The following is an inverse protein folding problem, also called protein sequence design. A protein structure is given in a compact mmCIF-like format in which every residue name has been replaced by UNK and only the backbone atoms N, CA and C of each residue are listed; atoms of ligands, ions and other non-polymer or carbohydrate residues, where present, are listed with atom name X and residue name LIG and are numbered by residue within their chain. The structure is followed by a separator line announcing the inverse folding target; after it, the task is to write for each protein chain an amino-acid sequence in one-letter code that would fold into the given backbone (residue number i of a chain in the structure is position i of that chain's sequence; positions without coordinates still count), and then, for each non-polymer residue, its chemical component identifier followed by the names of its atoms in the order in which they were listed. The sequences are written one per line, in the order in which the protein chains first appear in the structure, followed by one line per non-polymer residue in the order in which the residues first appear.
data_IF_018723132705
#
_entry.id   IF_018723132705
#
_cell.length_a   1.000
_cell.length_b   1.000
_cell.length_c   1.000
_cell.angle_alpha   90.00
_cell.angle_beta   90.00
_cell.angle_gamma   90.00
#
_symmetry.space_group_name_H-M   'P 1'
#
loop_
_entity.id
_entity.type
_entity.pdbx_description
1 polymer ?
#
# COMPACT_ATOMS: atom_id res chain seq x y z
N UNK A 1 15.26 13.45 -19.42
CA UNK A 1 15.39 12.90 -17.52
C UNK A 1 15.71 11.36 -17.40
N UNK A 2 15.84 11.11 -16.60
CA UNK A 2 16.06 9.58 -16.30
C UNK A 2 15.25 9.18 -15.11
N UNK A 3 14.16 8.33 -14.99
CA UNK A 3 13.66 7.64 -13.67
C UNK A 3 13.96 6.79 -13.58
N UNK A 4 13.96 6.53 -12.19
CA UNK A 4 14.21 5.28 -11.00
C UNK A 4 12.81 4.55 -10.54
N UNK A 5 12.34 3.66 -11.48
CA UNK A 5 11.22 2.99 -11.17
C UNK A 5 11.16 1.53 -10.28
N UNK A 6 11.11 2.14 -8.50
CA UNK A 6 11.78 0.49 -8.15
C UNK A 6 9.84 -0.19 -7.50
N UNK A 7 9.90 -1.53 -7.42
CA UNK A 7 8.61 -2.22 -7.47
C UNK A 7 8.47 -3.40 -6.62
N UNK A 8 7.74 -3.44 -5.82
CA UNK A 8 7.09 -4.97 -5.67
C UNK A 8 5.42 -5.24 -5.84
N UNK A 9 5.25 -6.31 -6.98
CA UNK A 9 3.78 -6.51 -6.99
C UNK A 9 3.82 -8.06 -6.72
N UNK A 10 2.62 -8.39 -5.89
CA UNK A 10 2.51 -9.49 -5.64
C UNK A 10 2.04 -10.27 -6.62
N UNK A 11 0.81 -9.79 -7.01
CA UNK A 11 -0.71 -10.54 -8.00
C UNK A 11 0.18 -9.65 -9.49
N UNK A 12 0.77 -9.24 -9.80
CA UNK A 12 0.53 -8.55 -11.31
C UNK A 12 -0.06 -7.06 -11.39
N UNK A 13 -0.83 -6.75 -10.85
CA UNK A 13 -1.84 -5.88 -10.90
C UNK A 13 -1.14 -4.40 -10.27
N UNK A 14 -0.13 -4.16 -10.04
CA UNK A 14 0.46 -2.96 -9.57
C UNK A 14 1.70 -2.67 -10.79
N UNK A 15 1.91 -3.53 -11.41
CA UNK A 15 2.83 -3.67 -12.84
C UNK A 15 1.89 -2.88 -13.89
N UNK A 16 0.62 -4.00 -14.05
CA UNK A 16 -0.56 -3.19 -15.05
C UNK A 16 -0.56 -1.85 -14.34
N UNK A 17 -1.08 -1.02 -13.19
CA UNK A 17 -1.09 0.36 -13.27
C UNK A 17 0.49 1.07 -13.68
N UNK A 18 1.46 0.87 -13.20
CA UNK A 18 2.64 1.21 -13.44
C UNK A 18 2.61 1.02 -15.10
N UNK A 19 2.40 0.33 -16.24
CA UNK A 19 2.44 0.70 -17.45
C UNK A 19 1.69 1.66 -18.03
N UNK A 20 0.62 1.61 -17.22
CA UNK A 20 -0.65 3.01 -17.98
C UNK A 20 0.17 4.15 -17.51
N UNK A 21 0.54 4.07 -16.18
CA UNK A 21 1.00 5.14 -15.39
C UNK A 21 2.45 5.68 -16.19
N UNK A 22 3.02 5.29 -16.91
CA UNK A 22 4.41 5.22 -17.20
C UNK A 22 3.99 5.86 -18.95
N UNK A 23 3.15 5.63 -19.50
CA UNK A 23 2.71 5.87 -20.70
C UNK A 23 3.17 7.43 -21.48
N UNK A 24 3.02 8.52 -20.58
CA UNK A 24 3.23 9.67 -21.09
C UNK A 24 4.71 10.05 -20.75
N UNK A 25 5.45 9.16 -20.58
CA UNK A 25 7.15 9.15 -19.96
C UNK A 25 7.50 8.31 -21.42
N UNK A 26 7.87 8.38 -22.67
CA UNK A 26 7.63 7.46 -23.36
C UNK A 26 9.06 7.91 -24.18
N UNK A 27 9.19 9.39 -24.22
CA UNK A 27 10.24 10.11 -24.66
C UNK A 27 11.52 9.85 -23.50
N UNK A 28 11.26 9.53 -22.34
CA UNK A 28 12.10 9.39 -21.24
C UNK A 28 12.71 7.64 -20.92
N UNK A 29 14.21 8.11 -20.26
CA UNK A 29 14.41 6.77 -19.99
C UNK A 29 14.04 6.54 -18.31
N UNK A 30 13.71 5.27 -18.72
CA UNK A 30 12.90 4.91 -17.19
C UNK A 30 13.90 3.39 -16.85
N UNK A 31 14.52 3.47 -15.61
CA UNK A 31 15.41 2.18 -15.30
C UNK A 31 14.14 1.43 -14.29
N UNK A 32 13.71 0.47 -14.48
CA UNK A 32 12.57 -0.39 -13.64
C UNK A 32 13.52 -1.69 -13.23
N UNK A 33 13.28 -1.75 -11.95
CA UNK A 33 13.72 -2.62 -10.72
C UNK A 33 12.41 -3.18 -10.08
N UNK A 34 12.68 -4.75 -10.23
CA UNK A 34 11.70 -4.80 -9.23
C UNK A 34 12.59 -5.13 -8.51
N UNK A 35 11.87 -5.39 -6.98
CA UNK A 35 12.36 -5.77 -5.45
C UNK A 35 11.80 -6.91 -5.52
N UNK A 36 13.50 -8.16 -5.37
CA UNK A 36 13.12 -9.28 -5.29
C UNK A 36 13.07 -10.01 -3.77
N UNK A 37 12.41 -10.65 -2.38
CA UNK A 37 12.98 -11.01 -1.71
C UNK A 37 13.46 -12.32 -1.64
N UNK A 38 14.88 -12.90 -1.28
CA UNK A 38 15.77 -13.97 -1.26
C UNK A 38 14.66 -15.23 -1.12
N UNK A 39 13.83 -15.17 -0.48
CA UNK A 39 12.95 -16.53 -0.51
C UNK A 39 11.47 -15.75 -0.91
N UNK A 40 10.68 -16.04 -2.20
CA UNK A 40 10.11 -15.56 -2.65
C UNK A 40 8.86 -15.62 -1.68
N UNK A 41 7.48 -14.90 -1.77
CA UNK A 41 5.93 -15.26 -1.26
C UNK A 41 4.99 -15.74 -1.84
N UNK A 42 4.60 -16.58 -1.87
CA UNK A 42 3.30 -17.24 -2.96
C UNK A 42 2.43 -16.82 -3.38
N UNK A 43 2.15 -16.83 -4.98
CA UNK A 43 1.18 -16.16 -5.01
C UNK A 43 0.44 -16.93 -6.06
N UNK A 44 -0.50 -17.78 -5.87
CA UNK A 44 -1.94 -17.59 -4.71
C UNK A 44 -1.39 -17.98 -3.42
N UNK A 45 -1.67 -17.18 -2.26
CA UNK A 45 -1.02 -17.46 -1.18
C UNK A 45 -1.80 -18.70 -0.69
N UNK A 46 -1.03 -19.23 -0.19
CA UNK A 46 -2.17 -20.16 1.38
C UNK A 46 -2.57 -19.15 2.46
N UNK A 47 -3.96 -19.67 3.40
CA UNK A 47 -3.89 -18.83 4.83
C UNK A 47 -2.74 -18.91 5.20
N UNK A 48 -2.40 -20.11 6.12
CA UNK A 48 -1.03 -20.33 6.55
C UNK A 48 -0.15 -18.99 6.64
N UNK A 49 0.20 -18.97 5.44
CA UNK A 49 1.38 -18.08 4.84
C UNK A 49 0.99 -16.71 5.22
N UNK A 50 -0.24 -16.40 4.47
CA UNK A 50 -0.75 -15.31 4.79
C UNK A 50 -0.49 -14.35 5.49
N UNK A 51 -1.46 -15.28 6.84
CA UNK A 51 -1.38 -14.46 8.26
C UNK A 51 0.07 -14.64 9.15
N UNK A 52 0.65 -15.62 8.65
CA UNK A 52 2.23 -15.69 9.55
C UNK A 52 3.26 -14.61 8.72
N UNK A 53 2.67 -14.20 8.16
CA UNK A 53 3.38 -12.62 7.22
C UNK A 53 3.18 -11.55 8.74
N UNK A 54 1.73 -11.73 8.80
CA UNK A 54 1.39 -10.18 9.80
C UNK A 54 2.61 -9.93 10.92
N UNK A 55 3.45 -10.59 11.39
CA UNK A 55 3.84 -10.04 12.88
C UNK A 55 4.82 -9.11 12.61
N UNK A 56 5.64 -9.53 11.54
CA UNK A 56 6.96 -8.92 11.16
C UNK A 56 6.56 -7.67 9.76
N UNK A 57 5.21 -7.63 8.69
CA UNK A 57 4.93 -6.86 8.74
C UNK A 57 4.21 -5.46 8.86
N UNK A 58 3.51 -5.98 10.29
CA UNK A 58 3.19 -5.11 11.05
C UNK A 58 4.30 -4.42 12.24
N UNK A 59 5.68 -4.94 12.27
CA UNK A 59 6.60 -4.77 12.92
C UNK A 59 7.63 -4.03 12.43
N UNK A 60 7.15 -3.80 10.80
CA UNK A 60 8.55 -3.28 9.86
C UNK A 60 9.70 -4.14 9.98
N UNK A 61 10.01 -5.26 10.00
CA UNK A 61 11.14 -6.06 10.55
C UNK A 61 11.46 -6.06 8.68
N UNK A 62 12.79 -5.70 8.53
CA UNK A 62 13.68 -6.26 6.90
C UNK A 62 13.61 -8.09 6.87
N UNK A 63 13.20 -8.35 5.68
CA UNK A 63 13.66 -9.34 5.32
C UNK A 63 14.99 -9.48 4.00
N UNK A 64 15.41 -10.49 3.86
CA UNK A 64 17.12 -10.50 3.32
C UNK A 64 16.03 -10.52 1.46
N UNK A 65 16.70 -9.57 0.78
CA UNK A 65 16.72 -9.20 -0.46
C UNK A 65 17.78 -10.00 -1.54
N UNK A 66 17.15 -10.24 -2.74
CA UNK A 66 18.32 -10.44 -3.68
C UNK A 66 19.31 -9.28 -4.13
N UNK A 67 19.98 -8.74 -4.50
CA UNK A 67 20.83 -7.36 -5.32
C UNK A 67 20.06 -7.14 -5.83
N UNK A 68 19.27 -5.43 -5.52
CA UNK A 68 18.79 -4.89 -6.66
C UNK A 68 19.13 -4.54 -8.00
N UNK A 69 20.86 -4.41 -8.02
CA UNK A 69 21.45 -4.30 -9.50
C UNK A 69 20.63 -2.56 -10.06
N UNK A 70 20.80 -2.03 -9.75
CA UNK A 70 20.28 -0.31 -9.73
C UNK A 70 21.21 -0.04 -11.03
N UNK A 71 20.83 0.43 -12.51
CA UNK A 71 22.01 0.58 -13.20
C UNK A 71 22.70 1.84 -13.28
N UNK A 72 22.61 2.46 -12.06
CA UNK A 72 22.96 3.78 -11.95
C UNK A 72 22.70 4.71 -11.17
N UNK A 73 23.28 5.49 -10.57
CA UNK A 73 23.03 6.40 -9.40
C UNK A 73 21.96 7.89 -9.60
N UNK A 74 22.15 8.45 -10.60
CA UNK A 74 21.63 9.76 -11.62
C UNK A 74 20.51 9.75 -12.05
N UNK A 75 19.74 10.01 -11.20
CA UNK A 75 18.01 10.02 -11.50
C UNK A 75 17.94 11.00 -11.24
N UNK A 76 16.82 11.68 -11.81
CA UNK A 76 15.74 13.02 -11.94
C UNK A 76 14.70 12.82 -10.97
N UNK A 77 14.11 11.63 -10.87
CA UNK A 77 12.42 11.37 -10.10
C UNK A 77 12.82 9.76 -10.04
N UNK A 78 12.59 9.51 -8.73
CA UNK A 78 12.11 7.97 -7.94
C UNK A 78 11.21 7.80 -8.26
N UNK A 79 9.73 7.05 -8.72
CA UNK A 79 8.90 6.40 -8.75
C UNK A 79 8.77 5.07 -7.55
N UNK A 80 7.82 5.25 -6.58
CA UNK A 80 8.21 3.87 -5.89
C UNK A 80 6.80 2.74 -6.14
N UNK A 81 6.45 2.07 -6.32
CA UNK A 81 5.38 1.22 -6.36
C UNK A 81 5.35 -0.09 -5.44
N UNK A 82 4.67 0.18 -4.60
CA UNK A 82 4.15 -0.59 -3.44
C UNK A 82 2.51 -0.90 -3.39
N UNK A 83 2.26 -2.25 -2.34
CA UNK A 83 1.39 -2.48 -1.89
C UNK A 83 1.08 -2.57 -0.43
N UNK A 84 0.47 -1.87 0.45
CA UNK A 84 0.16 -2.25 1.99
C UNK A 84 -0.35 -3.56 2.08
N UNK A 85 0.15 -4.42 3.39
CA UNK A 85 0.43 -5.86 4.03
C UNK A 85 -0.52 -5.44 5.13
N UNK A 86 -1.44 -5.58 5.62
CA UNK A 86 -1.52 -5.80 7.21
C UNK A 86 -1.65 -3.81 7.47
N UNK A 87 -1.79 -3.19 7.09
CA UNK A 87 -1.99 -1.87 7.13
C UNK A 87 -0.32 -1.24 7.32
N UNK A 88 0.60 -1.71 6.51
CA UNK A 88 1.97 -1.19 6.63
C UNK A 88 2.78 -1.56 4.94
N UNK A 89 3.70 -0.96 4.66
CA UNK A 89 4.13 -1.70 3.72
C UNK A 89 4.56 -2.95 3.50
N UNK A 90 4.12 -3.68 2.36
CA UNK A 90 4.83 -4.96 2.36
C UNK A 90 6.45 -5.15 2.60
N UNK A 91 6.29 -6.40 3.27
CA UNK A 91 8.05 -6.90 3.46
C UNK A 91 9.27 -7.13 2.65
N UNK A 92 8.81 -7.14 1.54
CA UNK A 92 10.17 -6.56 0.39
C UNK A 92 10.20 -5.23 0.02
N UNK A 93 8.76 -4.26 -0.04
CA UNK A 93 8.98 -2.84 0.23
C UNK A 93 9.72 -2.34 1.48
N UNK A 94 9.01 -2.91 2.61
CA UNK A 94 10.05 -2.40 4.04
C UNK A 94 11.37 -2.70 3.79
N UNK A 95 12.17 -3.80 3.51
CA UNK A 95 13.40 -4.23 3.46
C UNK A 95 14.08 -3.76 2.21
N UNK A 96 13.10 -3.11 0.84
CA UNK A 96 13.95 -1.88 0.26
C UNK A 96 14.21 -1.04 0.95
N UNK A 97 13.10 -0.27 1.63
CA UNK A 97 13.15 1.35 1.93
C UNK A 97 14.27 1.43 3.24
N UNK A 98 14.74 -0.06 3.78
CA UNK A 98 15.51 0.31 4.92
C UNK A 98 17.32 -0.43 4.08
N UNK A 99 17.57 -0.61 2.96
CA UNK A 99 18.36 -0.98 2.25
C UNK A 99 19.41 0.22 2.14
N UNK A 100 20.92 -0.30 2.67
CA UNK A 100 21.91 0.84 1.81
C UNK A 100 21.67 1.27 0.62
N UNK A 101 21.62 0.49 -0.18
CA UNK A 101 21.42 0.91 -1.37
C UNK A 101 20.73 1.82 -1.98
N UNK A 102 19.58 1.49 -1.43
CA UNK A 102 17.98 2.33 -1.60
C UNK A 102 18.63 3.68 -1.32
N UNK A 103 18.95 4.63 0.27
CA UNK A 103 19.34 4.97 0.60
C UNK A 103 20.38 6.03 -0.15
N UNK A 104 21.15 4.83 -0.65
CA UNK A 104 22.00 5.62 -1.39
C UNK A 104 21.45 6.45 -3.26
N UNK A 105 20.72 5.67 -3.39
CA UNK A 105 20.63 6.42 -4.92
C UNK A 105 19.31 7.28 -4.67
N UNK A 106 18.30 7.37 -3.48
CA UNK A 106 17.17 8.29 -3.53
C UNK A 106 17.85 9.60 -2.67
N UNK A 107 19.01 9.36 -1.77
CA UNK A 107 19.20 11.04 -0.96
C UNK A 107 19.12 11.99 -1.84
N UNK A 108 18.53 13.10 -1.39
CA UNK A 108 17.87 14.45 -1.97
C UNK A 108 17.41 14.35 -3.41
N UNK A 109 16.38 13.40 -3.96
CA UNK A 109 15.68 12.66 -4.74
C UNK A 109 14.67 13.06 -4.51
N UNK A 110 13.31 13.88 -5.41
CA UNK A 110 12.31 13.92 -5.45
C UNK A 110 11.37 12.07 -5.70
N UNK A 111 10.55 11.66 -4.99
CA UNK A 111 9.93 10.35 -4.77
C UNK A 111 8.50 10.53 -4.98
N UNK A 112 7.95 9.86 -5.89
CA UNK A 112 6.63 9.40 -5.74
C UNK A 112 6.02 8.26 -5.99
N UNK A 113 5.15 8.14 -5.15
CA UNK A 113 4.34 7.08 -4.89
C UNK A 113 3.11 6.35 -5.47
N UNK A 114 3.72 5.35 -6.43
CA UNK A 114 2.08 4.35 -6.64
C UNK A 114 1.40 3.45 -5.62
N UNK A 115 0.38 3.51 -5.51
CA UNK A 115 -0.21 2.29 -4.33
C UNK A 115 -1.05 1.68 -4.79
N UNK A 116 -0.93 0.63 -4.93
CA UNK A 116 -1.61 -0.83 -5.43
C UNK A 116 -2.44 -1.04 -4.20
N UNK A 117 -3.92 -1.16 -3.85
CA UNK A 117 -4.63 -1.69 -2.38
C UNK A 117 -5.88 -1.97 -2.77
N UNK A 118 -6.34 -2.77 -1.93
CA UNK A 118 -7.45 -2.64 -1.40
C UNK A 118 -8.39 -1.34 -1.01
N UNK A 119 -8.39 -0.64 0.29
CA UNK A 119 -8.59 0.25 -0.03
C UNK A 119 -8.05 0.99 1.75
N UNK A 120 -6.94 0.76 1.77
CA UNK A 120 -6.45 0.83 3.34
C UNK A 120 -5.22 0.76 2.99
N UNK A 121 -4.70 2.28 2.86
CA UNK A 121 -3.60 2.46 2.62
C UNK A 121 -2.79 3.56 2.90
N UNK A 122 -3.24 3.90 3.85
CA UNK A 122 -3.36 5.26 4.58
C UNK A 122 -1.98 5.49 5.89
N UNK A 123 -2.15 4.29 6.52
CA UNK A 123 -0.89 3.89 7.62
C UNK A 123 0.13 3.46 7.06
N UNK A 124 0.00 2.58 5.91
CA UNK A 124 1.17 2.37 4.81
C UNK A 124 1.75 3.50 4.64
N UNK A 125 0.94 4.43 4.01
CA UNK A 125 1.45 6.00 3.43
C UNK A 125 2.20 6.40 4.57
N UNK A 126 2.13 6.57 5.80
CA UNK A 126 2.56 7.45 6.89
C UNK A 126 3.96 6.51 6.96
N UNK A 127 4.08 5.38 7.37
CA UNK A 127 5.33 4.42 7.33
C UNK A 127 6.35 4.87 5.81
N UNK A 128 6.01 4.75 4.19
CA UNK A 128 6.74 4.97 3.46
C UNK A 128 7.66 6.35 3.85
N UNK A 129 6.21 7.16 4.11
CA UNK A 129 6.87 8.81 4.19
C UNK A 129 8.02 8.97 5.66
N UNK A 130 7.75 8.25 6.54
CA UNK A 130 8.73 8.02 7.45
C UNK A 130 9.89 7.50 7.20
N UNK A 131 9.85 6.39 6.31
CA UNK A 131 11.13 5.61 5.51
C UNK A 131 11.67 6.15 4.64
N UNK A 132 11.06 7.25 3.87
CA UNK A 132 11.97 7.80 2.63
C UNK A 132 12.37 9.08 3.30
N UNK A 133 12.04 9.27 4.22
CA UNK A 133 12.67 10.81 5.08
C UNK A 133 13.86 10.31 5.72
N UNK A 134 13.86 9.51 6.28
CA UNK A 134 15.01 8.48 6.94
C UNK A 134 16.28 8.07 5.69
N UNK A 135 15.33 7.74 4.66
CA UNK A 135 16.44 7.39 3.79
C UNK A 135 17.31 8.61 2.95
N UNK A 136 16.72 9.93 3.50
CA UNK A 136 17.28 11.68 2.92
C UNK A 136 16.59 12.05 2.12
N UNK A 137 15.19 11.57 1.62
CA UNK A 137 14.59 12.03 0.32
C UNK A 137 13.27 12.26 0.99
N UNK A 138 12.57 12.67 -0.01
CA UNK A 138 10.75 13.28 0.40
C UNK A 138 10.00 12.76 -0.82
N UNK A 139 9.46 11.81 -0.01
CA UNK A 139 7.43 12.05 -1.01
C UNK A 139 7.22 13.45 -1.83
N UNK A 140 7.13 13.36 -2.40
CA UNK A 140 6.26 14.54 -3.27
C UNK A 140 5.00 14.51 -3.64
N UNK A 141 4.88 13.12 -4.08
CA UNK A 141 3.51 12.52 -4.34
C UNK A 141 3.36 11.46 -4.30
N UNK A 142 1.89 10.94 -3.80
CA UNK A 142 1.12 9.81 -3.54
C UNK A 142 0.10 9.00 -4.58
N UNK A 143 -0.09 8.68 -4.86
CA UNK A 143 -1.01 8.12 -5.48
C UNK A 143 -1.52 6.59 -5.69
N UNK A 144 -2.94 6.54 -4.69
CA UNK A 144 -3.01 5.24 -4.20
C UNK A 144 -4.53 5.40 -5.70
N UNK A 145 -4.42 4.08 -5.95
CA UNK A 145 -4.83 2.81 -6.75
C UNK A 145 -5.98 2.20 -6.05
N UNK A 146 -6.89 2.51 -6.05
CA UNK A 146 -7.89 1.20 -4.34
C UNK A 146 -8.90 0.79 -4.77
N UNK A 147 -9.55 -0.46 -4.42
CA UNK A 147 -10.84 -1.12 -4.66
C UNK A 147 -11.55 -0.34 -4.10
N UNK A 148 -12.50 0.40 -5.31
CA UNK A 148 -13.46 1.27 -4.74
C UNK A 148 -15.18 0.54 -4.27
N UNK A 149 -15.33 -0.97 -4.43
CA UNK A 149 -16.31 -1.59 -3.60
C UNK A 149 -16.63 -1.49 -2.18
N UNK A 150 -17.46 -1.72 -2.18
CA UNK A 150 -18.11 -1.67 -0.34
C UNK A 150 -17.06 -2.83 0.31
N UNK A 151 -16.69 -1.90 1.27
CA UNK A 151 -15.63 -2.27 2.05
C UNK A 151 -15.51 -3.76 2.60
N UNK A 152 -16.74 -4.72 2.72
CA UNK A 152 -16.70 -6.00 3.34
C UNK A 152 -17.30 -6.99 1.96
N UNK A 153 -17.58 -6.27 0.78
CA UNK A 153 -17.93 -7.24 -0.57
C UNK A 153 -16.13 -7.45 -1.02
N UNK A 154 -15.71 -6.17 -0.79
CA UNK A 154 -14.10 -5.81 -1.24
C UNK A 154 -13.12 -7.24 -0.36
N UNK A 155 -13.48 -7.18 0.93
CA UNK A 155 -12.51 -8.01 1.74
C UNK A 155 -12.73 -9.51 1.59
N UNK A 156 -13.96 -9.69 0.94
CA UNK A 156 -14.64 -10.92 0.68
C UNK A 156 -13.61 -11.18 -0.71
N UNK A 157 -13.76 -11.00 -1.78
CA UNK A 157 -13.15 -10.50 -2.98
C UNK A 157 -11.48 -10.70 -3.16
N UNK A 158 -11.17 -9.70 -2.45
CA UNK A 158 -9.75 -9.91 -2.71
C UNK A 158 -9.08 -11.20 -1.75
N UNK A 159 -9.38 -11.65 -0.48
CA UNK A 159 -9.51 -13.04 0.20
C UNK A 159 -9.55 -13.98 -1.02
N UNK A 160 -10.65 -13.87 -1.71
CA UNK A 160 -10.82 -15.13 -2.47
C UNK A 160 -9.73 -14.70 -4.02
N UNK A 161 -9.05 -13.76 -4.22
CA UNK A 161 -8.24 -13.52 -4.95
C UNK A 161 -6.86 -14.07 -4.64
N UNK A 162 -6.20 -13.53 -3.68
CA UNK A 162 -5.13 -13.82 -3.13
C UNK A 162 -5.12 -15.43 -2.62
N UNK A 163 -5.38 -16.13 -2.29
CA UNK A 163 -6.15 -17.73 -2.01
C UNK A 163 -5.94 -18.22 -2.99
N UNK A 164 -7.06 -17.92 -3.86
CA UNK A 164 -7.14 -19.03 -5.19
C UNK A 164 -6.25 -18.59 -6.25
N UNK A 165 -5.37 -17.43 -6.55
CA UNK A 165 -5.18 -16.80 -7.67
C UNK A 165 -6.11 -16.19 -9.17
N UNK A 166 -7.58 -16.35 -8.74
CA UNK A 166 -8.58 -16.03 -9.73
C UNK A 166 -8.75 -14.35 -9.38
N UNK A 167 -8.82 -13.53 -10.84
CA UNK A 167 -8.93 -12.20 -10.52
C UNK A 167 -10.51 -11.68 -11.38
N UNK A 168 -10.89 -13.52 -11.41
CA UNK A 168 -12.62 -13.67 -12.11
C UNK A 168 -13.69 -13.21 -11.07
N UNK A 169 -14.57 -12.80 -11.37
CA UNK A 169 -15.87 -12.49 -10.41
C UNK A 169 -16.30 -14.28 -9.83
N UNK A 170 -15.81 -13.64 -8.76
CA UNK A 170 -16.28 -15.26 -7.93
C UNK A 170 -17.69 -15.36 -7.87
N UNK A 171 -17.99 -16.80 -8.33
CA UNK A 171 -19.37 -16.93 -8.47
C UNK A 171 -20.24 -16.29 -9.09
N UNK A 172 -19.53 -15.59 -10.54
CA UNK A 172 -20.22 -14.61 -11.35
C UNK A 172 -21.01 -13.51 -10.01
N UNK A 173 -21.33 -13.17 -9.35
CA UNK A 173 -22.25 -12.77 -8.74
C UNK A 173 -21.21 -11.21 -8.35
N UNK A 174 -20.23 -11.70 -7.39
CA UNK A 174 -19.41 -10.56 -6.79
C UNK A 174 -18.58 -9.74 -7.88
N UNK A 175 -18.94 -8.44 -7.65
CA UNK A 175 -17.44 -7.21 -8.49
C UNK A 175 -15.84 -8.04 -8.72
N UNK A 176 -15.31 -8.21 -9.68
CA UNK A 176 -13.69 -8.59 -9.68
C UNK A 176 -13.21 -7.66 -8.77
N UNK A 177 -12.02 -8.70 -7.98
CA UNK A 177 -11.13 -8.51 -7.38
C UNK A 177 -10.38 -6.83 -7.59
N UNK A 178 -10.09 -6.54 -6.01
CA UNK A 178 -8.65 -5.55 -6.83
C UNK A 178 -9.29 -3.87 -7.42
N UNK A 179 -8.65 -3.25 -7.89
CA UNK A 179 -8.39 -2.02 -8.45
C UNK A 179 -9.59 -2.23 -9.96
N UNK A 180 -10.42 -1.37 -10.33
CA UNK A 180 -10.90 -1.34 -11.58
C UNK A 180 -10.11 -1.10 -12.86
N UNK A 181 -10.73 -1.87 -13.68
CA UNK A 181 -10.02 -1.82 -15.36
C UNK A 181 -10.04 -0.35 -15.34
N UNK A 182 -10.91 0.52 -15.20
CA UNK A 182 -11.03 1.80 -15.69
C UNK A 182 -9.85 2.79 -14.68
N UNK A 183 -10.12 2.61 -13.88
CA UNK A 183 -9.19 3.38 -12.42
C UNK A 183 -8.10 2.58 -13.72
N UNK A 184 -7.43 1.60 -13.73
CA UNK A 184 -6.21 1.24 -14.39
C UNK A 184 -5.57 1.58 -15.48
N UNK A 185 -7.00 2.13 -16.67
CA UNK A 185 -6.93 2.93 -17.81
C UNK A 185 -6.34 4.24 -17.82
N UNK A 186 -7.03 4.79 -16.60
CA UNK A 186 -6.93 5.89 -16.28
C UNK A 186 -5.46 6.71 -15.67
N UNK A 187 -4.72 5.65 -15.38
CA UNK A 187 -3.24 6.18 -14.78
C UNK A 187 -2.82 6.77 -15.00
N UNK A 188 -2.74 6.80 -16.41
CA UNK A 188 -2.09 7.71 -17.52
C UNK A 188 -2.05 8.87 -17.04
N UNK A 189 -3.56 9.59 -16.44
CA UNK A 189 -3.97 10.56 -16.20
C UNK A 189 -2.78 11.85 -15.43
N UNK A 190 -2.93 11.03 -13.97
CA UNK A 190 -1.37 11.59 -12.86
C UNK A 190 -0.46 11.34 -13.62
N UNK A 191 -0.30 10.16 -13.97
CA UNK A 191 1.27 9.98 -15.12
C UNK A 191 1.94 11.60 -16.11
N UNK A 192 1.17 11.73 -16.55
CA UNK A 192 1.42 13.59 -17.16
C UNK A 192 1.37 14.36 -16.42
N UNK A 193 0.50 14.40 -15.19
CA UNK A 193 0.56 15.42 -14.60
C UNK A 193 2.00 15.08 -13.69
N UNK A 194 2.57 14.37 -13.04
CA UNK A 194 4.01 13.96 -12.69
C UNK A 194 4.93 13.88 -13.60
N UNK A 195 4.96 13.90 -14.67
CA UNK A 195 5.91 14.15 -15.73
C UNK A 195 6.03 15.43 -16.02
N UNK A 196 5.09 16.40 -16.12
CA UNK A 196 5.54 17.96 -16.50
C UNK A 196 6.20 18.52 -15.39
N UNK A 197 5.74 18.12 -13.62
CA UNK A 197 6.36 18.58 -12.70
C UNK A 197 7.33 18.57 -12.63
N UNK A 198 8.02 16.73 -13.21
CA UNK A 198 9.22 16.66 -13.27
C UNK A 198 10.21 17.12 -14.38
N UNK A 199 9.60 17.43 -15.04
CA UNK A 199 10.44 18.07 -16.65
C UNK A 199 10.41 19.71 -16.22
N UNK A 200 9.76 20.18 -14.92
CA UNK A 200 10.11 21.61 -14.50
C UNK A 200 10.87 21.83 -13.35
N UNK A 201 10.84 20.37 -12.56
CA UNK A 201 11.94 20.47 -11.71
C UNK A 201 10.66 21.09 -10.04
N UNK A 202 9.65 21.17 -10.48
CA UNK A 202 8.80 22.14 -9.42
C UNK A 202 7.78 21.05 -9.06
N UNK A 203 8.08 20.64 -7.31
CA UNK A 203 7.03 19.37 -7.20
C UNK A 203 6.32 20.41 -6.01
N UNK A 204 6.12 21.64 -5.70
CA UNK A 204 5.56 22.42 -4.06
C UNK A 204 3.93 21.95 -4.52
N UNK A 205 3.28 22.22 -5.86
CA UNK A 205 1.69 22.01 -6.08
C UNK A 205 1.56 20.46 -6.99
N UNK A 206 2.77 19.93 -6.69
CA UNK A 206 2.41 18.10 -7.56
C UNK A 206 0.78 17.49 -6.49
N UNK A 207 0.95 17.84 -5.52
CA UNK A 207 0.01 16.73 -4.87
C UNK A 207 -1.42 17.36 -4.77
N UNK A 208 -1.50 18.36 -4.93
CA UNK A 208 -2.61 19.32 -5.16
C UNK A 208 -3.33 18.62 -6.71
N UNK A 209 -2.52 19.15 -7.72
CA UNK A 209 -3.15 18.90 -8.72
C UNK A 209 -3.13 17.35 -9.16
N UNK A 210 -2.94 16.31 -8.19
CA UNK A 210 -2.93 15.06 -8.26
C UNK A 210 -4.13 14.56 -7.27
N UNK A 211 -4.70 15.51 -6.42
CA UNK A 211 -5.48 15.25 -5.26
C UNK A 211 -7.03 14.75 -5.24
N UNK A 212 -7.43 14.80 -6.66
CA UNK A 212 -8.87 14.63 -6.98
C UNK A 212 -8.66 12.96 -7.78
N UNK A 213 -7.12 12.39 -7.49
CA UNK A 213 -7.14 10.80 -8.09
C UNK A 213 -7.43 10.07 -6.36
N UNK A 214 -7.17 11.23 -5.23
CA UNK A 214 -6.88 10.55 -4.13
C UNK A 214 -8.09 10.28 -3.58
N UNK A 215 -8.40 8.83 -3.37
CA UNK A 215 -10.33 8.64 -2.41
C UNK A 215 -10.05 8.49 -1.44
N UNK A 216 -10.13 9.25 -0.48
CA UNK A 216 -10.50 8.69 0.86
C UNK A 216 -12.12 8.76 1.54
N UNK A 217 -12.17 7.39 1.81
CA UNK A 217 -13.73 6.93 2.10
C UNK A 217 -13.78 7.09 3.99
N UNK A 218 -14.84 7.92 4.21
CA UNK A 218 -14.80 8.28 5.99
C UNK A 218 -14.68 7.23 6.87
N UNK A 219 -15.67 6.02 6.32
CA UNK A 219 -15.33 4.24 7.27
C UNK A 219 -13.72 3.99 7.26
N UNK A 220 -13.55 3.72 6.20
CA UNK A 220 -11.80 3.61 6.35
C UNK A 220 -10.58 4.30 6.70
N UNK A 221 -10.88 5.62 6.79
CA UNK A 221 -10.21 6.54 7.60
C UNK A 221 -10.48 6.38 9.19
N UNK A 222 -11.67 5.99 9.96
CA UNK A 222 -11.78 5.86 11.09
C UNK A 222 -11.33 4.48 11.16
N UNK A 223 -11.84 3.56 10.50
CA UNK A 223 -10.99 2.25 10.79
C UNK A 223 -9.68 1.91 11.02
N UNK A 224 -9.06 2.56 9.86
CA UNK A 224 -7.52 2.16 9.51
C UNK A 224 -6.38 3.19 10.80
N UNK A 225 -7.52 3.71 11.38
CA UNK A 225 -6.69 4.43 12.15
C UNK A 225 -6.71 3.75 13.27
N UNK A 226 -7.60 2.89 14.08
CA UNK A 226 -7.62 2.28 15.11
C UNK A 226 -7.50 0.82 15.01
N UNK A 227 -7.17 0.07 13.64
CA UNK A 227 -6.87 -1.24 13.29
C UNK A 227 -4.84 -1.14 13.37
N UNK A 228 -4.82 -0.37 13.26
CA UNK A 228 -2.95 -0.68 13.28
C UNK A 228 -2.45 -0.29 14.73
N UNK A 229 -3.13 0.02 15.88
CA UNK A 229 -3.13 -0.25 17.10
C UNK A 229 -3.14 -1.98 17.27
N UNK A 230 -4.16 -2.34 17.57
CA UNK A 230 -4.68 -3.59 17.11
C UNK A 230 -3.54 -4.32 16.66
N UNK A 231 -3.29 -4.51 15.31
CA UNK A 231 -2.38 -5.36 14.74
C UNK A 231 -1.32 -5.20 15.47
N UNK A 232 -0.59 -3.79 16.24
CA UNK A 232 0.68 -4.21 16.92
C UNK A 232 0.88 -4.43 18.10
N UNK A 233 -0.85 -5.13 19.02
CA UNK A 233 -0.34 -5.73 20.08
C UNK A 233 -1.04 -6.88 19.62
N UNK A 234 -1.43 -7.48 18.53
CA UNK A 234 -1.40 -9.21 17.93
C UNK A 234 0.14 -9.32 17.46
N UNK A 235 0.83 -8.64 17.05
CA UNK A 235 2.25 -8.94 16.55
C UNK A 235 3.20 -8.88 17.42
N UNK A 236 3.08 -8.43 18.26
CA UNK A 236 3.75 -8.33 19.72
C UNK A 236 3.19 -9.44 20.79
N UNK A 237 1.93 -9.69 20.91
CA UNK A 237 1.44 -11.53 21.33
C UNK A 237 1.98 -12.32 20.23
N UNK A 238 1.80 -12.68 18.86
CA UNK A 238 2.47 -13.42 18.10
C UNK A 238 4.05 -13.58 18.52
N UNK A 239 4.82 -12.56 18.57
CA UNK A 239 6.29 -12.64 18.55
C UNK A 239 6.85 -12.92 20.06
N UNK A 240 5.76 -12.60 21.11
CA UNK A 240 6.11 -12.98 22.31
C UNK A 240 5.66 -14.22 22.93
N UNK A 241 4.95 -14.94 22.23
CA UNK A 241 4.63 -16.12 22.90
C UNK A 241 4.37 -17.22 21.62
N UNK A 242 4.95 -17.22 20.36
CA UNK A 242 4.84 -17.86 19.28
C UNK A 242 6.58 -18.21 19.04
N UNK A 243 7.14 -18.92 19.98
CA UNK A 243 8.50 -18.95 19.94
C UNK A 243 9.07 -20.47 19.36
N UNK A 244 7.87 -21.32 19.18
CA UNK A 244 7.98 -22.42 18.95
C UNK A 244 7.03 -22.65 17.29
N UNK A 245 7.41 -23.61 16.37
CA UNK A 245 6.67 -23.44 14.91
C UNK A 245 5.25 -23.83 15.47
N UNK A 246 4.94 -24.81 16.42
CA UNK A 246 3.58 -25.23 16.88
C UNK A 246 3.11 -24.06 17.32
N UNK A 247 3.69 -23.35 18.49
CA UNK A 247 2.84 -22.18 19.29
C UNK A 247 2.42 -20.99 18.16
N UNK A 248 3.52 -20.79 17.59
CA UNK A 248 3.39 -19.88 16.59
C UNK A 248 2.21 -19.65 15.33
N UNK A 249 1.95 -21.16 14.67
CA UNK A 249 0.52 -21.33 14.39
C UNK A 249 -0.47 -21.21 15.43
N UNK A 250 -0.77 -21.80 16.60
CA UNK A 250 -1.43 -21.57 17.33
C UNK A 250 -1.72 -20.02 17.18
N UNK A 251 -0.92 -19.10 17.86
CA UNK A 251 -1.35 -17.59 17.90
C UNK A 251 -1.57 -16.54 16.89
N UNK A 252 -0.87 -17.44 15.56
CA UNK A 252 -1.64 -16.67 14.24
C UNK A 252 -3.04 -17.46 13.68
N UNK A 253 -3.20 -18.83 14.06
CA UNK A 253 -4.43 -19.21 14.02
C UNK A 253 -5.32 -18.14 14.85
N UNK A 254 -5.52 -18.26 15.91
CA UNK A 254 -6.11 -17.07 17.13
C UNK A 254 -6.50 -15.67 16.39
N UNK A 255 -4.93 -15.22 15.98
CA UNK A 255 -5.37 -13.85 15.25
C UNK A 255 -5.70 -13.81 14.05
N UNK A 256 -6.25 -15.16 12.51
CA UNK A 256 -6.89 -14.95 11.72
C UNK A 256 -8.55 -15.08 12.57
N UNK A 257 -8.87 -16.19 13.42
CA UNK A 257 -10.33 -16.19 13.30
C UNK A 257 -11.00 -14.90 14.06
N UNK A 258 -9.66 -14.09 15.05
CA UNK A 258 -10.39 -12.96 15.79
C UNK A 258 -10.43 -11.82 14.57
N UNK A 259 -9.52 -11.64 13.51
CA UNK A 259 -9.56 -10.15 12.71
C UNK A 259 -10.68 -11.36 11.76
N UNK A 260 -11.04 -12.09 11.20
CA UNK A 260 -12.49 -12.76 10.94
C UNK A 260 -14.08 -11.67 11.67
N UNK A 261 -13.79 -12.02 12.75
CA UNK A 261 -14.83 -11.56 13.72
C UNK A 261 -15.04 -9.79 13.81
N UNK A 262 -13.70 -9.78 13.76
CA UNK A 262 -13.36 -7.95 13.85
C UNK A 262 -13.72 -7.50 12.11
N UNK A 263 -13.50 -7.75 11.51
CA UNK A 263 -13.78 -7.45 9.97
C UNK A 263 -15.45 -7.53 9.46
N UNK A 264 -15.93 -8.66 10.02
CA UNK A 264 -17.21 -9.18 9.25
C UNK A 264 -18.41 -8.77 10.67
N UNK A 265 -18.19 -8.99 11.77
CA UNK A 265 -19.49 -8.68 13.02
C UNK A 265 -18.58 -7.23 13.74
N UNK A 266 -17.83 -6.89 14.46
CA UNK A 266 -17.49 -5.58 15.27
C UNK A 266 -17.49 -4.66 14.04
N UNK A 267 -16.46 -4.40 12.99
CA UNK A 267 -16.50 -3.48 12.19
C UNK A 267 -17.60 -2.92 12.15
N UNK A 268 -18.93 -3.52 11.31
CA UNK A 268 -20.35 -3.12 11.03
C UNK A 268 -20.93 -2.46 11.82
N UNK A 269 -20.62 -2.85 13.41
CA UNK A 269 -21.78 -2.40 14.28
C UNK A 269 -20.80 -1.05 14.44
N UNK A 270 -19.27 -1.26 14.74
CA UNK A 270 -18.96 -0.49 15.49
C UNK A 270 -18.80 1.26 14.45
N UNK A 271 -19.09 1.01 13.01
CA UNK A 271 -19.46 1.93 11.88
C UNK A 271 -20.74 2.36 11.80
N UNK A 272 -22.04 1.57 12.28
CA UNK A 272 -23.27 1.96 12.32
C UNK A 272 -23.42 3.12 13.59
N UNK A 273 -22.18 2.59 14.61
CA UNK A 273 -22.54 3.52 16.11
C UNK A 273 -21.88 4.69 15.73
N UNK A 274 -20.54 4.52 14.48
CA UNK A 274 -19.83 6.04 14.56
C UNK A 274 -20.68 6.88 13.61
N UNK A 275 -21.37 6.61 12.74
CA UNK A 275 -21.99 7.22 11.43
C UNK A 275 -23.40 8.02 12.62
N UNK A 276 -24.00 7.07 13.82
CA UNK A 276 -25.06 7.39 14.14
C UNK A 276 -25.06 8.78 15.23
N UNK A 277 -24.01 8.30 15.98
CA UNK A 277 -23.89 9.20 17.14
C UNK A 277 -22.34 9.79 17.15
N UNK A 278 -21.68 9.65 16.18
CA UNK A 278 -19.74 10.49 16.25
C UNK A 278 -19.98 11.29 15.13
N UNK A 279 -20.54 10.96 13.83
CA UNK A 279 -19.82 11.52 12.55
C UNK A 279 -20.71 13.09 12.58
N UNK A 280 -21.66 12.82 13.33
CA UNK A 280 -22.65 14.13 13.21
C UNK A 280 -21.87 15.50 13.86
N UNK A 281 -21.37 15.17 14.95
CA UNK A 281 -20.47 15.75 16.04
C UNK A 281 -18.90 16.77 15.43
N UNK A 282 -18.38 14.98 14.97
CA UNK A 282 -16.94 15.38 14.23
C UNK A 282 -16.61 15.62 12.65
N UNK A 283 -17.80 15.93 12.02
CA UNK A 283 -17.43 15.82 10.34
C UNK A 283 -17.05 16.79 10.06
N UNK A 284 -16.61 18.43 10.86
CA UNK A 284 -15.96 18.82 10.35
C UNK A 284 -14.21 18.52 10.25
N UNK A 285 -13.81 18.10 11.41
CA UNK A 285 -12.70 17.30 11.53
C UNK A 285 -12.37 16.40 10.69
N UNK A 286 -13.39 15.41 10.61
CA UNK A 286 -13.24 14.52 9.68
C UNK A 286 -12.96 14.93 8.52
N UNK A 287 -13.67 15.99 7.89
CA UNK A 287 -13.36 16.62 5.93
C UNK A 287 -11.60 16.95 6.51
N UNK A 288 -11.79 17.66 7.26
CA UNK A 288 -10.26 18.24 7.34
C UNK A 288 -9.18 17.48 7.57
N UNK A 289 -9.13 16.02 8.13
CA UNK A 289 -8.59 14.74 8.02
C UNK A 289 -8.26 14.45 6.81
N UNK A 290 -9.71 13.94 5.93
CA UNK A 290 -10.00 13.37 4.77
C UNK A 290 -8.80 14.57 3.58
N UNK A 291 -8.59 16.06 3.77
CA UNK A 291 -7.94 17.16 3.29
C UNK A 291 -6.33 16.68 3.46
N UNK A 292 -6.34 16.37 4.90
CA UNK A 292 -4.94 15.97 5.09
C UNK A 292 -4.00 15.06 4.18
N UNK A 293 -4.90 14.13 4.09
CA UNK A 293 -4.33 12.43 3.64
C UNK A 293 -4.49 12.62 2.37
N UNK A 294 -5.61 13.43 1.31
CA UNK A 294 -5.27 13.83 -0.25
C UNK A 294 -4.11 14.40 -0.35
N UNK A 295 -3.49 15.70 0.40
CA UNK A 295 -2.19 16.23 0.30
C UNK A 295 -0.93 15.97 0.84
N UNK A 296 -1.62 14.11 1.06
CA UNK A 296 -0.26 13.46 1.89
C UNK A 296 0.67 14.24 3.36
N UNK A 297 -0.28 15.34 3.65
CA UNK A 297 0.17 15.67 5.03
C UNK A 297 0.20 14.78 6.01
N UNK A 298 0.50 13.53 5.81
CA UNK A 298 0.67 12.50 6.99
C UNK A 298 1.57 12.10 7.89
#
# INVERSE_FOLDING_TARGET
MKVLYLSYSQSGQLDEIAERFFLPFSSHKIDRVKVRPSKPFPFPWTSAEFFDAMPETVLEEPIQLEPLNIPGSDYDLIVLGYQPWFLSPSLPVTALLKSDEFKTVVQGKPVVTIVGSRNMWINSQISINRLVEQAGAKVVANIPFSDKTNNIVSAVTILYWMLSGHKERMWGVFPKPGVSDEDIERAGEPGRIVLAHAESGEYTSLQEKIADFVTVPTDILFIEKRAKRLFRIWAGIIKRFGKTPRSRRLWVSIYKYYLIIALFIVAPIVLLVYYILVLPFVYKRVAAEKKRVRLNLI
#
